data_IF_866522921480
#
_entry.id   IF_866522921480
#
_cell.length_a   1.000
_cell.length_b   1.000
_cell.length_c   1.000
_cell.angle_alpha   90.00
_cell.angle_beta   90.00
_cell.angle_gamma   90.00
#
_symmetry.space_group_name_H-M   'P 1'
#
loop_
_entity.id
_entity.type
_entity.pdbx_description
1 polymer ?
#
# COMPACT_ATOMS: atom_id res chain seq x y z
N UNK A 1 -11.72 -11.76 2.57
CA UNK A 1 -12.02 -13.53 2.28
C UNK A 1 -13.36 -13.63 2.71
N UNK A 2 -13.66 -12.87 3.65
CA UNK A 2 -15.25 -13.44 3.66
C UNK A 2 -16.22 -13.59 3.24
N UNK A 3 -15.91 -12.34 2.58
CA UNK A 3 -17.22 -11.63 1.55
C UNK A 3 -17.34 -12.40 0.77
N UNK A 4 -15.76 -13.52 -0.20
CA UNK A 4 -15.83 -14.20 -1.12
C UNK A 4 -16.60 -15.33 -0.78
N UNK A 5 -16.53 -16.02 0.28
CA UNK A 5 -16.80 -17.15 0.91
C UNK A 5 -18.86 -16.86 0.91
N UNK A 6 -18.93 -15.34 1.03
CA UNK A 6 -20.66 -15.18 1.08
C UNK A 6 -21.17 -15.22 -0.05
N UNK A 7 -20.01 -14.66 -1.28
CA UNK A 7 -20.62 -14.77 -2.14
C UNK A 7 -21.17 -16.02 -2.91
N UNK A 8 -20.00 -17.04 -2.70
CA UNK A 8 -20.03 -18.45 -2.72
C UNK A 8 -21.65 -19.33 -2.06
N UNK A 9 -21.81 -18.85 -1.03
CA UNK A 9 -22.63 -19.17 -0.34
C UNK A 9 -24.52 -18.65 -0.96
N UNK A 10 -24.59 -17.36 -1.20
CA UNK A 10 -25.53 -16.43 -1.71
C UNK A 10 -26.17 -16.94 -3.09
N UNK A 11 -24.91 -17.63 -3.76
CA UNK A 11 -24.76 -18.17 -5.07
C UNK A 11 -25.48 -19.23 -5.04
N UNK A 12 -25.46 -20.19 -4.09
CA UNK A 12 -25.57 -21.54 -3.74
C UNK A 12 -27.34 -21.70 -3.20
N UNK A 13 -27.77 -20.56 -2.62
CA UNK A 13 -28.31 -20.38 -2.10
C UNK A 13 -29.69 -20.19 -2.94
N UNK A 14 -29.46 -19.04 -3.58
CA UNK A 14 -29.89 -18.82 -4.90
C UNK A 14 -30.18 -19.72 -6.05
N UNK A 15 -28.80 -21.17 -6.06
CA UNK A 15 -29.36 -21.59 -7.01
C UNK A 15 -29.06 -21.04 -8.67
N UNK A 16 -27.56 -20.21 -8.81
CA UNK A 16 -26.93 -19.67 -9.43
C UNK A 16 -25.83 -20.48 -10.17
N UNK A 17 -26.24 -20.99 -11.38
CA UNK A 17 -24.76 -21.14 -11.98
C UNK A 17 -23.96 -20.30 -12.68
N UNK A 18 -22.96 -19.94 -12.87
CA UNK A 18 -22.14 -19.29 -13.43
C UNK A 18 -21.21 -19.97 -14.91
N UNK A 19 -21.03 -18.86 -15.65
CA UNK A 19 -20.17 -19.54 -16.69
C UNK A 19 -19.02 -19.33 -16.93
N UNK A 20 -18.00 -19.00 -15.85
CA UNK A 20 -16.94 -19.21 -15.27
C UNK A 20 -17.01 -19.64 -13.64
N UNK A 21 -15.68 -20.57 -13.87
CA UNK A 21 -15.56 -20.86 -11.93
C UNK A 21 -15.14 -19.56 -11.54
N UNK A 22 -16.31 -19.58 -10.24
CA UNK A 22 -15.36 -18.29 -9.17
C UNK A 22 -14.18 -19.81 -7.95
N UNK A 23 -13.34 -18.81 -7.59
CA UNK A 23 -12.37 -19.21 -6.22
C UNK A 23 -12.49 -18.46 -5.35
N UNK A 24 -12.01 -18.74 -4.40
CA UNK A 24 -11.91 -18.27 -3.01
C UNK A 24 -10.53 -18.45 -2.39
N UNK A 25 -9.59 -17.03 -2.45
CA UNK A 25 -7.69 -17.38 -2.00
C UNK A 25 -7.91 -16.59 -0.70
N UNK A 26 -6.97 -17.55 -0.03
CA UNK A 26 -6.50 -16.64 1.31
C UNK A 26 -5.01 -16.42 1.24
N UNK A 27 -4.38 -15.31 0.40
CA UNK A 27 -3.00 -15.51 0.62
C UNK A 27 -2.10 -15.08 1.91
N UNK A 28 -1.22 -15.90 2.17
CA UNK A 28 -0.46 -16.23 3.06
C UNK A 28 0.41 -14.66 3.55
N UNK A 29 0.89 -14.41 4.66
CA UNK A 29 1.56 -12.99 5.02
C UNK A 29 1.41 -12.07 4.22
N UNK A 30 0.08 -11.38 3.78
CA UNK A 30 -0.07 -10.40 3.14
C UNK A 30 0.39 -9.18 3.97
N UNK A 31 0.36 -8.82 5.44
CA UNK A 31 0.32 -8.29 6.08
C UNK A 31 2.03 -7.92 6.43
N UNK A 32 3.09 -8.88 5.87
CA UNK A 32 4.60 -8.91 6.43
C UNK A 32 4.84 -8.73 7.30
N UNK A 33 3.91 -8.66 8.57
CA UNK A 33 4.72 -8.78 10.17
C UNK A 33 5.63 -9.20 10.58
N UNK A 34 5.33 -10.71 10.47
CA UNK A 34 6.31 -11.66 11.26
C UNK A 34 7.31 -12.06 10.17
N UNK A 35 6.73 -12.06 8.85
CA UNK A 35 8.34 -12.20 7.76
C UNK A 35 8.21 -11.22 6.46
N UNK A 36 9.14 -10.24 6.61
CA UNK A 36 9.07 -9.23 5.51
C UNK A 36 9.25 -9.69 4.20
N UNK A 37 8.88 -9.78 3.39
CA UNK A 37 8.01 -8.31 3.12
C UNK A 37 6.50 -8.57 3.00
N UNK A 38 5.64 -7.61 3.07
CA UNK A 38 4.08 -7.69 3.04
C UNK A 38 3.70 -8.52 1.56
N UNK A 39 2.60 -8.82 1.12
CA UNK A 39 2.06 -9.33 0.09
C UNK A 39 2.54 -10.97 -0.61
N UNK A 40 3.51 -11.50 0.42
CA UNK A 40 3.97 -12.52 0.27
C UNK A 40 3.39 -13.74 -0.67
N UNK A 41 2.19 -14.18 -0.13
CA UNK A 41 2.13 -15.48 -1.34
C UNK A 41 1.45 -14.90 -2.70
N UNK A 42 0.77 -13.73 -2.33
CA UNK A 42 0.65 -13.33 -3.88
C UNK A 42 1.71 -12.88 -4.56
N UNK A 43 3.08 -12.57 -4.04
CA UNK A 43 3.89 -12.11 -4.32
C UNK A 43 4.55 -12.96 -5.62
N UNK A 44 4.72 -13.91 -4.50
CA UNK A 44 5.20 -15.90 -5.13
C UNK A 44 4.39 -16.11 -6.11
N UNK A 45 2.70 -15.84 -6.25
CA UNK A 45 2.25 -16.10 -7.19
C UNK A 45 2.43 -15.21 -8.52
N UNK A 46 2.40 -14.47 -8.13
CA UNK A 46 2.45 -13.15 -9.30
C UNK A 46 4.65 -13.19 -9.93
N UNK A 47 5.21 -14.07 -9.73
CA UNK A 47 6.25 -14.18 -9.77
C UNK A 47 7.44 -13.05 -9.44
N UNK A 48 7.02 -12.27 -8.34
CA UNK A 48 7.97 -11.43 -7.93
C UNK A 48 8.47 -11.55 -7.12
N UNK A 49 8.52 -12.66 -6.04
CA UNK A 49 9.11 -13.25 -5.53
C UNK A 49 9.70 -14.99 -5.75
N UNK A 50 10.61 -15.17 -5.58
CA UNK A 50 10.82 -16.57 -5.67
C UNK A 50 10.13 -17.67 -4.24
N UNK A 51 10.15 -18.33 -4.64
CA UNK A 51 9.75 -19.77 -4.07
C UNK A 51 10.39 -20.17 -2.87
N UNK A 52 11.62 -20.72 -3.59
CA UNK A 52 13.02 -20.72 -2.48
C UNK A 52 13.00 -19.52 -1.22
N UNK A 53 13.42 -18.80 -2.06
CA UNK A 53 13.74 -17.14 -0.82
C UNK A 53 12.74 -16.96 0.15
N UNK A 54 11.57 -16.73 -0.48
CA UNK A 54 10.49 -16.62 0.21
C UNK A 54 9.98 -17.81 1.57
N UNK A 55 10.52 -19.08 1.55
CA UNK A 55 10.25 -20.26 2.38
C UNK A 55 11.80 -20.07 2.97
N UNK A 56 12.85 -19.84 2.85
CA UNK A 56 14.07 -19.56 3.43
C UNK A 56 14.09 -18.13 4.47
N UNK A 57 12.79 -16.95 4.04
CA UNK A 57 12.46 -15.92 5.27
C UNK A 57 12.68 -16.42 6.62
N UNK A 58 13.08 -15.88 7.88
CA UNK A 58 13.20 -16.22 8.78
C UNK A 58 12.56 -15.36 9.80
N UNK A 59 11.39 -15.30 10.75
CA UNK A 59 10.99 -14.38 11.66
C UNK A 59 12.15 -13.79 12.74
N UNK A 60 12.01 -13.04 13.36
CA UNK A 60 12.68 -12.82 14.65
C UNK A 60 13.19 -14.00 15.78
N UNK A 61 12.77 -14.85 15.73
CA UNK A 61 13.04 -16.23 16.54
C UNK A 61 13.74 -17.45 15.65
N UNK A 62 13.76 -17.22 14.47
CA UNK A 62 14.71 -17.71 13.72
C UNK A 62 13.80 -18.87 12.64
N UNK A 63 12.50 -18.73 13.33
CA UNK A 63 11.72 -19.73 12.41
C UNK A 63 11.46 -19.64 10.91
N UNK A 64 11.93 -20.44 10.04
CA UNK A 64 11.26 -20.05 8.51
C UNK A 64 10.12 -20.46 8.50
N UNK A 65 9.46 -19.43 7.38
CA UNK A 65 8.26 -19.37 6.58
C UNK A 65 7.92 -20.98 6.01
N UNK A 66 8.57 -21.50 6.09
CA UNK A 66 8.70 -23.37 5.28
C UNK A 66 8.27 -23.95 6.23
N UNK A 67 8.96 -23.43 7.32
CA UNK A 67 9.11 -24.56 9.16
C UNK A 67 7.38 -24.28 9.38
N UNK A 68 7.12 -22.75 9.23
CA UNK A 68 5.77 -22.41 9.71
C UNK A 68 4.93 -23.00 9.36
N UNK A 69 4.39 -22.72 7.69
CA UNK A 69 3.94 -23.45 6.73
C UNK A 69 3.37 -25.24 7.46
N UNK A 70 4.83 -25.89 7.15
CA UNK A 70 4.57 -27.32 8.06
C UNK A 70 4.10 -27.54 8.81
N UNK A 71 4.30 -26.21 10.00
CA UNK A 71 3.80 -26.65 11.49
C UNK A 71 2.23 -26.33 11.83
N UNK A 72 1.28 -25.44 10.79
CA UNK A 72 0.30 -25.58 10.68
C UNK A 72 -0.44 -26.67 9.76
N UNK A 73 0.29 -27.31 8.83
CA UNK A 73 -0.64 -28.17 7.79
C UNK A 73 -0.54 -26.96 6.38
N UNK A 74 -0.29 -26.33 6.40
CA UNK A 74 -0.33 -25.42 5.02
C UNK A 74 0.70 -25.92 3.65
N UNK A 75 1.62 -26.33 3.99
CA UNK A 75 2.66 -26.69 3.02
C UNK A 75 2.19 -27.54 1.80
N UNK A 76 1.50 -26.82 1.32
CA UNK A 76 0.87 -27.61 -0.16
C UNK A 76 1.49 -28.29 -0.95
N UNK A 77 0.85 -29.35 -1.95
CA UNK A 77 1.46 -29.57 -3.25
C UNK A 77 1.36 -29.08 -4.38
N UNK A 78 0.33 -27.87 -4.32
CA UNK A 78 0.27 -27.50 -5.42
C UNK A 78 1.14 -26.46 -6.08
N UNK A 79 1.30 -26.21 -7.64
CA UNK A 79 2.68 -25.43 -7.93
C UNK A 79 1.74 -24.03 -7.58
N UNK A 80 2.61 -23.46 -7.15
CA UNK A 80 2.21 -21.89 -6.51
C UNK A 80 2.65 -21.10 -7.30
N UNK A 81 3.13 -21.29 -9.16
CA UNK A 81 3.13 -20.22 -9.98
C UNK A 81 2.02 -19.88 -10.46
N UNK A 82 1.02 -18.68 -10.78
CA UNK A 82 0.42 -18.11 -11.20
C UNK A 82 0.09 -18.87 -12.42
N UNK A 83 -1.38 -18.75 -12.98
CA UNK A 83 -2.01 -19.00 -13.78
C UNK A 83 -2.63 -17.53 -14.60
N UNK A 84 -3.68 -17.34 -15.41
CA UNK A 84 -4.08 -16.31 -15.56
C UNK A 84 -5.02 -16.22 -15.22
N UNK A 85 -5.58 -15.32 -14.62
CA UNK A 85 -6.90 -15.16 -13.81
C UNK A 85 -7.76 -14.31 -15.37
N UNK A 86 -8.86 -15.05 -14.91
CA UNK A 86 -10.46 -14.39 -15.74
C UNK A 86 -10.36 -12.65 -15.31
N UNK A 87 -10.68 -12.84 -13.58
CA UNK A 87 -11.35 -11.54 -13.29
C UNK A 87 -10.76 -11.56 -11.96
N UNK A 88 -10.22 -10.71 -11.39
CA UNK A 88 -9.70 -10.86 -9.36
C UNK A 88 -10.25 -9.87 -9.12
N UNK A 89 -11.31 -10.11 -7.77
CA UNK A 89 -11.45 -8.82 -7.25
C UNK A 89 -11.54 -9.00 -5.83
N UNK A 90 -10.97 -8.39 -4.99
CA UNK A 90 -10.73 -7.73 -3.62
C UNK A 90 -11.66 -6.42 -2.91
N UNK A 91 -12.33 -7.27 -1.80
CA UNK A 91 -13.07 -6.35 -1.32
C UNK A 91 -12.56 -6.01 0.23
N UNK A 92 -12.16 -4.90 0.71
CA UNK A 92 -11.32 -4.60 2.03
C UNK A 92 -12.31 -3.30 2.20
N UNK A 93 -11.37 -3.00 3.42
CA UNK A 93 -11.73 -1.68 4.00
C UNK A 93 -10.88 -0.66 3.51
N UNK A 94 -11.24 0.37 3.59
CA UNK A 94 -10.51 1.78 2.97
C UNK A 94 -9.37 2.00 3.63
N UNK A 95 -8.73 1.17 5.18
CA UNK A 95 -7.93 1.56 6.19
C UNK A 95 -7.68 3.72 6.15
N UNK A 96 -8.51 4.14 5.57
CA UNK A 96 -8.32 5.72 5.48
C UNK A 96 -9.94 6.37 5.72
N UNK A 97 -9.51 7.25 5.98
CA UNK A 97 -11.31 8.46 6.09
C UNK A 97 -11.84 8.91 5.18
N UNK A 98 -11.91 8.58 4.09
CA UNK A 98 -12.49 9.28 2.99
C UNK A 98 -13.88 8.98 2.70
N UNK A 99 -14.02 7.30 2.69
CA UNK A 99 -15.31 7.21 2.79
C UNK A 99 -16.07 7.97 3.56
N UNK A 100 -15.86 7.87 4.12
CA UNK A 100 -16.12 8.30 6.33
C UNK A 100 -16.49 9.70 6.03
N UNK A 101 -15.32 10.63 5.77
CA UNK A 101 -15.62 12.18 5.93
C UNK A 101 -16.43 12.31 4.50
N UNK A 102 -16.53 11.81 3.51
CA UNK A 102 -17.57 12.01 2.30
C UNK A 102 -18.49 11.37 2.45
N UNK A 103 -19.51 11.03 3.34
CA UNK A 103 -20.53 10.04 3.47
C UNK A 103 -20.57 9.34 2.05
N UNK A 104 -20.21 8.12 1.80
CA UNK A 104 -19.51 7.14 0.90
C UNK A 104 -19.74 5.76 1.24
N UNK A 105 -20.36 5.10 0.93
CA UNK A 105 -20.82 3.45 1.22
C UNK A 105 -19.62 2.48 0.52
N UNK A 106 -19.60 3.10 -0.95
CA UNK A 106 -18.46 2.40 -1.50
C UNK A 106 -17.41 3.17 -2.32
N UNK A 107 -16.28 2.61 -1.61
CA UNK A 107 -14.91 3.29 -2.81
C UNK A 107 -14.77 2.11 -4.23
N UNK A 108 -14.49 2.92 -4.94
CA UNK A 108 -14.47 2.41 -6.53
C UNK A 108 -13.10 2.31 -7.00
N UNK A 109 -12.31 1.24 -6.79
CA UNK A 109 -10.15 1.55 -6.32
C UNK A 109 -10.37 1.85 -7.91
N UNK A 110 -9.51 2.29 -8.25
CA UNK A 110 -9.24 3.15 -9.30
C UNK A 110 -7.58 2.68 -9.77
N UNK A 111 -6.61 2.08 -8.78
CA UNK A 111 -5.74 1.59 -8.11
C UNK A 111 -5.41 2.01 -7.05
N UNK A 112 -3.45 1.81 -6.87
CA UNK A 112 -2.52 1.52 -5.78
C UNK A 112 -1.91 2.43 -5.84
N UNK A 113 -1.36 3.58 -5.11
CA UNK A 113 -0.36 4.47 -4.91
C UNK A 113 1.01 3.56 -5.20
N UNK A 114 1.63 4.03 -5.84
CA UNK A 114 3.05 3.85 -6.12
C UNK A 114 3.93 4.11 -4.63
N UNK A 115 5.20 4.11 -4.69
CA UNK A 115 5.57 4.12 -3.28
C UNK A 115 7.56 4.58 -3.45
N UNK A 116 7.77 5.76 -2.79
CA UNK A 116 9.46 5.25 -2.98
C UNK A 116 9.46 6.02 -1.42
N UNK A 117 10.62 5.18 -0.76
CA UNK A 117 11.26 5.03 0.77
C UNK A 117 12.31 5.44 0.46
N UNK A 118 13.01 5.89 1.33
CA UNK A 118 14.09 6.87 1.46
C UNK A 118 14.87 6.28 2.64
N UNK A 119 15.96 5.59 3.05
CA UNK A 119 17.06 6.02 4.51
C UNK A 119 17.93 7.29 3.78
N UNK A 120 17.51 8.56 4.85
CA UNK A 120 18.51 9.76 4.86
C UNK A 120 19.10 10.08 5.54
N UNK A 121 20.63 10.13 5.82
CA UNK A 121 21.45 10.59 6.82
C UNK A 121 22.31 11.55 6.54
N UNK A 122 22.31 12.76 7.23
CA UNK A 122 22.82 14.32 7.33
C UNK A 122 23.87 14.31 8.28
N UNK A 123 24.93 14.87 7.93
CA UNK A 123 26.22 14.54 8.63
C UNK A 123 26.99 16.21 8.46
N UNK A 124 26.77 16.58 9.98
CA UNK A 124 27.79 18.07 9.96
C UNK A 124 28.96 17.92 11.11
N UNK A 125 28.87 18.69 11.73
CA UNK A 125 29.99 18.72 13.23
C UNK A 125 28.77 19.36 14.18
N UNK A 126 29.46 18.27 15.51
CA UNK A 126 28.88 18.27 17.01
C UNK A 126 30.33 18.93 17.37
N UNK A 127 29.38 20.01 17.87
CA UNK A 127 30.02 21.37 19.02
C UNK A 127 29.38 21.69 19.90
N UNK A 128 29.31 22.29 20.95
CA UNK A 128 28.99 22.87 22.10
C UNK A 128 28.04 23.75 21.60
N UNK A 129 27.19 24.05 22.48
CA UNK A 129 25.98 24.98 21.36
C UNK A 129 25.92 26.16 22.33
N UNK A 130 26.62 27.00 23.14
CA UNK A 130 26.69 27.94 23.55
C UNK A 130 28.62 28.31 23.38
N UNK A 131 29.21 28.16 23.17
CA UNK A 131 30.51 29.45 22.58
C UNK A 131 30.75 28.41 21.43
N UNK A 132 29.76 28.12 20.51
CA UNK A 132 30.55 27.74 18.77
C UNK A 132 29.49 29.09 18.45
N UNK A 133 29.86 30.12 17.93
CA UNK A 133 29.85 30.60 16.79
C UNK A 133 28.25 30.02 15.51
N UNK A 134 27.29 31.17 15.76
CA UNK A 134 26.46 30.53 14.38
C UNK A 134 26.86 30.43 13.11
N UNK A 135 27.74 31.44 12.59
CA UNK A 135 28.54 31.24 11.15
C UNK A 135 29.43 29.89 11.33
N UNK A 136 29.78 29.21 11.81
CA UNK A 136 30.96 28.46 12.10
C UNK A 136 30.12 26.81 12.46
N UNK A 137 28.84 26.79 12.58
CA UNK A 137 27.67 25.31 12.88
C UNK A 137 27.63 24.83 11.96
N UNK A 138 27.86 23.77 11.69
CA UNK A 138 27.53 22.09 10.76
C UNK A 138 26.31 21.84 11.09
N UNK A 139 25.29 22.50 11.46
CA UNK A 139 24.21 21.80 12.24
C UNK A 139 23.67 20.81 11.03
N UNK A 140 23.19 19.26 11.58
CA UNK A 140 22.62 18.38 11.02
C UNK A 140 20.71 18.85 11.45
N UNK A 141 20.81 18.91 12.55
CA UNK A 141 19.38 19.00 12.56
C UNK A 141 18.75 20.45 11.70
N UNK A 142 19.70 21.18 11.93
CA UNK A 142 18.70 22.35 11.22
C UNK A 142 18.45 22.03 9.65
N UNK A 143 19.98 21.04 9.53
CA UNK A 143 19.38 20.67 7.90
C UNK A 143 18.08 19.94 7.38
N UNK A 144 18.34 18.79 8.95
CA UNK A 144 16.99 18.51 8.71
C UNK A 144 15.65 19.07 9.01
N UNK A 145 15.11 19.86 9.23
CA UNK A 145 14.03 20.17 9.28
C UNK A 145 13.67 21.14 8.29
N UNK A 146 14.49 21.31 7.74
CA UNK A 146 14.43 22.24 6.00
C UNK A 146 14.20 20.94 5.35
N UNK A 147 14.48 19.63 5.07
CA UNK A 147 14.03 18.46 4.45
C UNK A 147 12.53 17.85 4.76
N UNK A 148 12.04 18.01 6.32
CA UNK A 148 10.59 17.78 6.66
C UNK A 148 10.07 18.82 6.11
N UNK A 149 9.81 20.16 6.13
CA UNK A 149 9.23 20.72 5.43
C UNK A 149 9.24 20.54 4.19
N UNK A 150 10.22 20.58 3.49
CA UNK A 150 10.00 20.19 2.14
C UNK A 150 9.74 18.66 1.66
N UNK A 151 9.41 18.10 2.05
CA UNK A 151 8.71 16.72 1.79
C UNK A 151 7.04 17.05 1.88
N UNK A 152 6.70 17.88 3.45
CA UNK A 152 4.97 18.24 3.53
C UNK A 152 5.19 18.98 2.38
N UNK A 153 5.56 20.78 2.05
CA UNK A 153 5.69 21.21 0.64
C UNK A 153 4.93 20.17 -0.38
N UNK A 154 5.95 19.10 -0.80
CA UNK A 154 5.83 18.33 -2.23
C UNK A 154 4.97 17.91 -2.39
N UNK A 155 4.37 17.50 -1.32
CA UNK A 155 2.97 16.47 -1.00
C UNK A 155 2.03 17.65 -1.07
N UNK A 156 1.72 18.39 -1.20
CA UNK A 156 0.95 19.08 -1.19
C UNK A 156 0.60 20.10 -2.27
N UNK A 157 1.73 20.19 -2.91
CA UNK A 157 1.93 20.99 -4.46
C UNK A 157 0.92 19.53 -5.46
N UNK A 158 1.12 18.34 -5.02
CA UNK A 158 0.66 17.06 -6.23
C UNK A 158 -0.46 16.71 -5.34
N UNK A 159 -1.65 17.28 -4.61
CA UNK A 159 -2.75 16.80 -4.01
C UNK A 159 -3.47 16.51 -5.95
N UNK A 160 -4.35 15.76 -5.47
CA UNK A 160 -4.95 14.98 -4.55
C UNK A 160 -4.47 14.01 -3.96
N UNK A 161 -3.59 13.21 -4.60
CA UNK A 161 -3.25 11.91 -4.56
C UNK A 161 -1.71 11.93 -4.42
N UNK A 162 -1.24 12.82 -3.90
CA UNK A 162 0.34 12.85 -2.90
C UNK A 162 0.16 12.86 -1.49
N UNK A 163 1.20 11.75 -1.24
CA UNK A 163 1.36 11.35 0.28
C UNK A 163 2.77 11.37 0.33
N UNK A 164 3.28 12.67 1.36
CA UNK A 164 4.78 12.82 1.77
C UNK A 164 5.12 12.75 3.28
N UNK A 165 5.46 12.16 3.86
CA UNK A 165 5.89 11.88 5.40
C UNK A 165 7.16 11.55 5.85
N UNK A 166 7.87 12.02 6.54
CA UNK A 166 8.81 11.83 7.99
C UNK A 166 8.22 11.02 8.95
N UNK A 167 8.69 9.94 8.82
CA UNK A 167 8.10 8.90 9.88
C UNK A 167 9.04 8.89 11.34
N UNK A 168 10.08 8.61 10.33
CA UNK A 168 11.41 8.51 11.67
C UNK A 168 12.16 9.65 11.33
N UNK A 169 13.00 10.14 12.78
CA UNK A 169 13.80 10.93 12.87
C UNK A 169 14.47 11.27 14.26
N UNK A 170 15.65 11.16 14.11
CA UNK A 170 17.17 10.27 14.79
C UNK A 170 18.29 11.75 15.27
N UNK A 171 18.33 11.94 16.22
CA UNK A 171 19.50 13.33 16.69
C UNK A 171 20.41 12.75 17.22
N UNK A 172 21.67 12.65 16.68
CA UNK A 172 22.96 12.21 17.49
C UNK A 172 23.93 13.57 17.79
N UNK A 173 23.88 13.86 19.16
CA UNK A 173 24.38 12.89 20.53
C UNK A 173 22.81 12.81 21.17
N UNK A 174 21.92 13.72 20.38
CA UNK A 174 21.09 13.59 21.16
C UNK A 174 20.55 14.78 22.37
N UNK A 175 22.12 15.39 22.66
CA UNK A 175 22.15 16.13 23.90
C UNK A 175 21.77 17.68 24.06
N UNK A 176 20.81 18.02 24.64
CA UNK A 176 20.39 19.77 24.27
C UNK A 176 21.35 20.76 24.35
N UNK A 177 22.77 20.98 25.11
CA UNK A 177 23.47 21.45 24.75
C UNK A 177 24.94 21.11 23.82
N UNK A 178 24.47 19.88 22.86
CA UNK A 178 25.45 19.96 21.30
C UNK A 178 24.85 19.89 20.38
N UNK A 179 25.23 21.29 19.44
CA UNK A 179 24.89 20.95 17.99
C UNK A 179 24.92 19.34 17.39
N UNK A 180 23.75 19.03 16.63
CA UNK A 180 23.81 17.55 16.30
C UNK A 180 24.81 17.68 14.98
N UNK A 181 25.49 16.40 15.23
CA UNK A 181 26.37 15.99 14.09
C UNK A 181 25.98 15.49 12.71
N UNK A 182 25.04 14.47 13.80
CA UNK A 182 24.08 13.91 12.60
C UNK A 182 22.85 13.64 12.69
N UNK A 183 21.50 13.64 11.43
CA UNK A 183 20.49 13.07 11.54
C UNK A 183 20.29 12.08 11.11
N UNK A 184 19.94 11.19 11.68
CA UNK A 184 19.27 9.62 10.44
C UNK A 184 17.25 10.01 10.20
N UNK A 185 17.08 9.88 9.47
CA UNK A 185 15.73 9.81 9.12
C UNK A 185 15.15 9.38 7.87
N UNK A 186 13.74 8.79 8.26
CA UNK A 186 13.06 7.97 6.92
C UNK A 186 12.19 9.11 6.27
N UNK A 187 12.38 9.00 4.47
CA UNK A 187 11.16 9.32 3.69
C UNK A 187 10.42 8.74 2.61
N UNK A 188 9.03 8.99 2.65
CA UNK A 188 8.15 8.05 2.57
C UNK A 188 7.35 8.73 1.50
N UNK A 189 7.45 8.66 0.12
CA UNK A 189 6.49 9.41 -1.18
C UNK A 189 5.63 8.43 -1.55
N UNK A 190 4.48 8.54 -1.82
CA UNK A 190 3.11 8.07 -2.75
C UNK A 190 2.94 9.16 -3.58
N UNK A 191 2.69 8.30 -4.85
CA UNK A 191 1.55 9.10 -5.83
C UNK A 191 1.17 8.14 -6.94
N UNK A 192 -0.13 8.17 -7.42
CA UNK A 192 -0.77 7.13 -8.24
C UNK A 192 -0.23 7.60 -9.41
N UNK A 193 0.68 8.32 -9.78
CA UNK A 193 1.74 8.74 -11.51
C UNK A 193 2.65 8.43 -11.26
N UNK A 194 3.56 8.30 -11.87
CA UNK A 194 5.14 7.86 -11.84
C UNK A 194 5.68 9.24 -11.98
N UNK A 195 5.03 9.62 -12.97
CA UNK A 195 6.30 11.26 -13.37
C UNK A 195 6.02 12.30 -12.17
N UNK A 196 5.10 12.19 -11.57
CA UNK A 196 5.07 13.05 -10.09
C UNK A 196 5.23 13.27 -9.15
N UNK A 197 5.92 11.39 -8.98
CA UNK A 197 6.65 11.11 -7.79
C UNK A 197 7.90 10.87 -7.77
N UNK A 198 8.48 11.04 -9.06
CA UNK A 198 9.51 11.14 -9.52
C UNK A 198 10.06 12.73 -9.39
N UNK A 199 8.94 13.48 -10.06
CA UNK A 199 8.78 15.15 -9.41
C UNK A 199 9.12 15.42 -8.16
N UNK A 200 7.77 15.12 -7.15
CA UNK A 200 7.92 14.95 -5.96
C UNK A 200 9.43 14.78 -5.13
N UNK A 201 10.51 13.68 -5.09
CA UNK A 201 11.45 13.37 -4.85
C UNK A 201 12.43 14.33 -5.55
N UNK A 202 12.68 14.61 -6.83
CA UNK A 202 13.59 15.63 -7.40
C UNK A 202 13.84 16.71 -7.12
N UNK A 203 12.11 17.19 -6.18
CA UNK A 203 12.15 18.77 -5.38
C UNK A 203 12.69 18.61 -4.83
N UNK A 204 12.75 17.46 -3.10
CA UNK A 204 13.12 17.24 -1.95
C UNK A 204 14.54 17.18 -2.15
N UNK A 205 14.83 16.45 -3.24
CA UNK A 205 15.99 16.28 -3.01
C UNK A 205 17.21 17.32 -3.77
N UNK A 206 16.91 18.45 -5.08
CA UNK A 206 17.10 19.42 -4.63
C UNK A 206 17.09 20.58 -3.13
N UNK A 207 16.65 20.48 -2.45
CA UNK A 207 16.37 20.96 -0.98
C UNK A 207 17.61 21.12 -0.06
N UNK A 208 17.25 19.10 0.29
CA UNK A 208 19.02 18.66 0.55
C UNK A 208 20.23 19.28 -0.18
N UNK A 209 20.28 19.17 -1.36
CA UNK A 209 21.51 19.58 -1.67
C UNK A 209 21.75 21.23 -1.83
N UNK A 210 21.29 22.12 -1.85
CA UNK A 210 20.60 23.64 -1.34
C UNK A 210 21.42 23.68 -0.26
N UNK A 211 20.36 22.73 0.63
CA UNK A 211 20.72 22.89 2.61
C UNK A 211 21.72 21.94 3.01
N UNK A 212 22.52 21.35 1.97
CA UNK A 212 23.80 21.15 2.48
C UNK A 212 25.16 22.00 2.11
N UNK A 213 24.93 22.21 0.93
CA UNK A 213 25.42 23.70 0.10
C UNK A 213 25.88 24.80 1.64
N UNK A 214 24.68 25.47 1.49
CA UNK A 214 24.43 26.40 2.77
C UNK A 214 24.63 25.90 3.90
N UNK A 215 24.88 24.96 4.21
CA UNK A 215 25.41 24.62 6.09
C UNK A 215 26.25 23.89 6.05
N UNK A 216 27.37 23.14 4.81
CA UNK A 216 28.53 22.74 4.91
C UNK A 216 28.25 21.37 5.53
N UNK A 217 27.09 20.79 5.26
CA UNK A 217 27.00 19.74 5.22
C UNK A 217 26.66 18.22 4.44
N UNK A 218 27.22 16.90 4.82
CA UNK A 218 26.96 16.15 3.49
C UNK A 218 25.74 15.07 3.89
N UNK A 219 25.36 14.37 2.26
CA UNK A 219 24.26 13.38 3.17
C UNK A 219 24.39 12.43 2.27
N UNK A 220 23.75 11.01 2.83
CA UNK A 220 23.82 9.56 1.98
C UNK A 220 22.09 9.34 1.97
N UNK A 221 21.46 9.14 0.86
CA UNK A 221 20.09 8.84 0.53
C UNK A 221 19.84 7.81 -0.20
N UNK A 222 19.20 6.80 0.63
CA UNK A 222 19.73 5.23 -0.23
C UNK A 222 17.87 4.57 0.18
N UNK A 223 17.68 4.44 -0.90
CA UNK A 223 16.77 3.75 -1.58
C UNK A 223 16.09 2.85 -1.07
N UNK A 224 15.17 2.41 -0.11
CA UNK A 224 14.68 1.40 0.85
C UNK A 224 13.21 0.73 0.13
N UNK A 225 12.65 1.11 -0.76
CA UNK A 225 11.72 0.54 -1.66
C UNK A 225 11.55 0.98 -2.94
N UNK A 226 10.91 0.83 -3.40
CA UNK A 226 10.02 0.91 -4.87
C UNK A 226 9.38 0.48 -5.35
N UNK A 227 8.20 0.87 -5.28
CA UNK A 227 6.58 0.35 -5.62
C UNK A 227 5.92 1.18 -6.58
N UNK A 228 6.12 0.71 -8.13
CA UNK A 228 5.27 1.52 -8.80
C UNK A 228 4.21 1.55 -9.10
N UNK A 229 3.16 2.83 -9.25
CA UNK A 229 2.15 3.28 -9.11
C UNK A 229 0.89 2.21 -9.97
N UNK A 230 -0.08 1.39 -9.86
CA UNK A 230 -1.24 0.40 -10.48
C UNK A 230 -2.33 1.01 -10.88
N UNK A 231 -2.61 0.89 -11.91
CA UNK A 231 -4.14 1.27 -12.08
C UNK A 231 -4.99 0.09 -12.17
N UNK A 232 -6.08 -0.29 -11.57
CA UNK A 232 -6.66 -1.36 -12.09
C UNK A 232 -7.38 -1.44 -13.19
N UNK A 233 -7.56 -2.36 -13.87
CA UNK A 233 -8.47 -3.38 -15.40
C UNK A 233 -9.87 -2.17 -15.05
N UNK A 234 -9.43 -1.28 -15.97
CA UNK A 234 -11.14 -0.47 -16.55
C UNK A 234 -12.42 -1.38 -16.47
N UNK A 235 -12.32 -2.83 -16.92
CA UNK A 235 -13.78 -3.29 -16.92
C UNK A 235 -13.55 -3.55 -15.80
N UNK A 236 -13.14 -4.36 -14.61
CA UNK A 236 -13.34 -4.30 -13.60
C UNK A 236 -13.38 -3.47 -12.89
N UNK A 237 -12.99 -2.26 -12.87
CA UNK A 237 -13.24 -0.94 -12.37
C UNK A 237 -14.99 -0.25 -12.05
N UNK A 238 -14.98 -0.57 -13.59
CA UNK A 238 -16.69 -0.38 -14.17
C UNK A 238 -17.45 -1.28 -13.73
N UNK A 239 -17.10 -2.73 -13.60
CA UNK A 239 -18.31 -3.17 -13.34
C UNK A 239 -18.48 -3.36 -11.79
N UNK A 240 -17.70 -2.54 -11.12
CA UNK A 240 -17.82 -2.35 -9.25
C UNK A 240 -18.74 -1.23 -9.63
N UNK A 241 -18.22 0.31 -10.38
CA UNK A 241 -19.07 0.95 -10.33
C UNK A 241 -20.78 0.45 -10.34
N UNK A 242 -20.83 -0.07 -11.80
CA UNK A 242 -22.24 -0.49 -11.78
C UNK A 242 -23.22 -1.34 -11.53
N UNK A 243 -22.29 -2.27 -10.21
CA UNK A 243 -23.38 -2.93 -9.25
C UNK A 243 -23.01 -1.92 -7.95
N UNK A 244 -22.57 -1.23 -8.27
CA UNK A 244 -22.60 0.11 -6.75
C UNK A 244 -23.89 0.88 -6.86
N UNK A 245 -23.97 1.63 -8.40
CA UNK A 245 -25.27 2.04 -9.16
C UNK A 245 -26.62 1.45 -9.21
N UNK A 246 -26.08 0.05 -9.62
CA UNK A 246 -27.57 -1.16 -9.77
C UNK A 246 -27.75 -1.32 -8.40
N UNK A 247 -27.33 -1.10 -7.68
CA UNK A 247 -27.89 -1.61 -5.80
C UNK A 247 -28.16 -0.06 -5.31
N UNK A 248 -28.21 0.96 -5.96
CA UNK A 248 -28.30 2.77 -5.16
C UNK A 248 -28.03 2.97 -4.60
N UNK A 249 -26.19 2.10 -3.77
CA UNK A 249 -25.19 2.41 -3.22
C UNK A 249 -24.49 4.13 -3.31
N UNK A 250 -24.42 5.10 -2.19
CA UNK A 250 -23.67 5.83 -2.70
C UNK A 250 -22.07 5.48 -3.03
N UNK A 251 -21.22 5.66 -4.18
CA UNK A 251 -20.22 5.65 -3.88
C UNK A 251 -19.23 6.97 -4.77
N UNK A 252 -17.85 6.57 -4.84
CA UNK A 252 -16.93 7.66 -5.31
C UNK A 252 -15.67 6.79 -5.77
N UNK A 253 -14.69 7.40 -6.65
CA UNK A 253 -13.53 6.87 -7.22
C UNK A 253 -12.56 7.02 -6.18
N UNK A 254 -11.38 5.98 -5.47
CA UNK A 254 -10.46 6.19 -4.85
C UNK A 254 -9.18 5.63 -5.16
N UNK A 255 -8.41 5.63 -4.39
CA UNK A 255 -6.89 5.52 -4.33
C UNK A 255 -6.92 5.00 -3.41
N UNK A 256 -6.04 3.20 -3.60
CA UNK A 256 -5.85 2.60 -2.18
C UNK A 256 -3.94 3.07 -1.76
N UNK A 257 -4.03 3.72 -0.61
CA UNK A 257 -2.83 4.23 0.07
C UNK A 257 -2.16 3.16 0.57
N UNK A 258 -3.12 2.46 0.50
CA UNK A 258 -2.00 0.88 0.97
C UNK A 258 -1.54 -0.26 0.39
N UNK A 259 -0.85 -1.36 0.83
CA UNK A 259 -0.43 -2.48 0.12
C UNK A 259 -1.65 -3.63 0.06
N UNK A 260 -1.74 -4.46 -1.50
CA UNK A 260 -2.85 -5.45 -1.15
C UNK A 260 -2.41 -6.71 -2.03
N UNK A 261 -2.71 -7.69 -1.73
CA UNK A 261 -2.53 -8.66 -2.77
C UNK A 261 -3.04 -8.70 -4.34
N UNK A 262 -4.01 -7.49 -4.73
CA UNK A 262 -4.55 -6.92 -5.69
C UNK A 262 -3.96 -6.66 -6.67
N UNK A 263 -2.39 -5.98 -6.32
CA UNK A 263 -1.89 -5.25 -6.85
C UNK A 263 -0.92 -5.76 -7.25
N UNK A 264 -0.23 -7.04 -7.27
CA UNK A 264 0.74 -8.56 -7.79
C UNK A 264 -0.40 -9.15 -8.93
N UNK A 265 -1.57 -9.27 -8.06
CA UNK A 265 -2.79 -10.21 -9.54
C UNK A 265 -2.87 -9.41 -10.60
N UNK A 266 -3.05 -8.10 -10.86
CA UNK A 266 -3.17 -7.39 -11.68
C UNK A 266 -2.43 -7.91 -12.70
N UNK A 267 -1.31 -8.24 -12.22
CA UNK A 267 0.08 -7.92 -13.48
C UNK A 267 -0.56 -9.38 -14.27
N UNK A 268 -0.64 -10.83 -13.33
CA UNK A 268 -1.25 -11.84 -13.85
C UNK A 268 -2.92 -11.67 -14.84
N UNK A 269 -3.08 -10.64 -14.79
CA UNK A 269 -4.56 -10.61 -15.52
C UNK A 269 -5.46 -9.32 -15.06
N UNK A 270 -6.81 -9.05 -15.47
CA UNK A 270 -7.93 -8.14 -14.45
C UNK A 270 -8.26 -8.09 -13.33
N UNK A 271 -8.02 -7.13 -12.63
CA UNK A 271 -8.15 -6.84 -11.62
C UNK A 271 -8.77 -5.41 -10.95
N UNK A 272 -9.75 -5.89 -10.03
CA UNK A 272 -10.43 -4.73 -9.43
C UNK A 272 -10.07 -4.90 -7.82
N UNK A 273 -10.61 -3.30 -7.03
CA UNK A 273 -11.14 -3.60 -5.86
C UNK A 273 -12.45 -3.03 -5.49
N UNK A 274 -13.12 -3.83 -4.14
CA UNK A 274 -13.97 -2.54 -3.38
C UNK A 274 -13.69 -2.32 -2.10
N UNK A 275 -14.09 -0.95 -1.94
CA UNK A 275 -13.75 -0.76 -0.46
C UNK A 275 -14.77 -0.29 -0.34
N UNK A 276 -14.64 -0.26 1.35
CA UNK A 276 -16.13 -0.12 2.23
C UNK A 276 -15.34 0.98 3.41
N UNK A 277 -16.04 1.57 4.15
CA UNK A 277 -15.26 2.89 4.78
C UNK A 277 -15.18 1.99 6.46
N UNK A 278 -14.10 2.75 7.45
CA UNK A 278 -14.03 2.23 8.42
C UNK A 278 -13.96 3.34 9.59
N UNK A 279 -14.23 2.85 10.74
CA UNK A 279 -14.65 4.10 11.47
C UNK A 279 -13.70 5.27 12.24
N UNK A 280 -13.56 6.42 11.78
CA UNK A 280 -12.13 7.05 12.03
C UNK A 280 -11.09 6.58 10.88
N UNK A 281 -11.49 6.57 9.83
CA UNK A 281 -10.05 5.72 9.04
C UNK A 281 -9.24 5.08 9.76
N UNK A 282 -9.55 4.38 11.08
CA UNK A 282 -8.41 3.61 11.64
C UNK A 282 -8.42 2.38 11.24
N UNK A 283 -7.16 2.04 11.17
CA UNK A 283 -6.23 0.29 11.05
C UNK A 283 -5.41 -0.13 11.15
N UNK A 284 -4.79 -1.31 11.35
CA UNK A 284 -3.72 -1.59 11.92
C UNK A 284 -3.91 -1.30 13.64
N UNK A 285 -4.94 -1.14 14.10
CA UNK A 285 -5.17 -1.02 15.63
C UNK A 285 -6.84 -2.26 15.93
N UNK A 286 -6.24 -2.26 17.29
CA UNK A 286 -7.32 -3.44 17.87
C UNK A 286 -9.06 -2.66 18.16
N UNK A 287 -8.89 -1.40 17.58
CA UNK A 287 -10.05 -0.35 17.66
C UNK A 287 -10.98 -0.55 16.07
N UNK A 288 -9.89 -1.09 15.15
CA UNK A 288 -10.79 -0.73 13.66
C UNK A 288 -11.81 -1.01 13.85
N UNK A 289 -12.86 -0.93 12.95
CA UNK A 289 -14.32 -1.22 12.80
C UNK A 289 -14.80 -0.77 11.84
N UNK A 290 -16.03 -1.51 11.12
CA UNK A 290 -16.39 -1.38 10.14
C UNK A 290 -18.07 -1.81 10.44
N UNK A 291 -19.28 -0.59 9.90
CA UNK A 291 -20.38 -0.84 10.33
C UNK A 291 -20.94 -2.63 9.31
N UNK A 292 -21.69 -3.20 9.90
CA UNK A 292 -22.29 -4.40 9.26
C UNK A 292 -22.82 -3.90 8.34
N UNK A 293 -23.52 -2.85 7.77
CA UNK A 293 -24.19 -2.49 6.75
C UNK A 293 -23.49 -2.39 5.79
N UNK A 294 -22.23 -1.81 6.10
CA UNK A 294 -21.23 -1.08 5.16
C UNK A 294 -20.57 -2.58 4.69
N UNK A 295 -20.27 -3.21 5.50
CA UNK A 295 -19.51 -4.77 5.15
C UNK A 295 -20.75 -5.76 4.14
N UNK A 296 -22.22 -5.03 4.76
CA UNK A 296 -23.10 -6.36 3.66
C UNK A 296 -23.10 -5.10 2.39
N UNK A 297 -23.16 -4.24 2.30
CA UNK A 297 -23.08 -3.77 0.70
C UNK A 297 -21.59 -3.87 -0.01
N UNK A 298 -20.27 -3.91 0.44
CA UNK A 298 -19.08 -4.56 -0.22
C UNK A 298 -19.27 -5.75 -0.36
N UNK A 299 -19.83 -6.51 -0.05
CA UNK A 299 -20.22 -7.72 -0.38
C UNK A 299 -21.28 -8.27 -1.57
N UNK A 300 -22.66 -7.22 -1.22
CA UNK A 300 -23.41 -7.45 -1.98
C UNK A 300 -22.78 -6.46 -3.92
N UNK A 301 -22.05 -6.02 -4.03
CA UNK A 301 -20.76 -4.92 -4.81
C UNK A 301 -20.10 -6.00 -5.14
N UNK A 302 -19.40 -6.58 -4.32
CA UNK A 302 -18.77 -7.75 -4.74
C UNK A 302 -19.40 -9.00 -5.63
N UNK A 303 -20.49 -9.56 -5.08
CA UNK A 303 -21.55 -10.43 -5.83
C UNK A 303 -21.80 -9.92 -7.33
N UNK A 304 -22.23 -9.12 -7.59
CA UNK A 304 -22.32 -8.69 -8.54
C UNK A 304 -21.25 -8.08 -9.97
N UNK A 305 -20.50 -7.77 -9.89
CA UNK A 305 -19.38 -7.49 -10.32
C UNK A 305 -18.16 -9.00 -10.42
N UNK A 306 -18.89 -10.07 -9.51
CA UNK A 306 -18.17 -11.03 -10.03
C UNK A 306 -19.07 -11.98 -11.02
N UNK A 307 -19.99 -11.85 -10.87
CA UNK A 307 -21.43 -12.49 -11.74
C UNK A 307 -20.85 -12.19 -13.23
N UNK A 308 -21.30 -10.36 -13.07
CA UNK A 308 -20.90 -9.83 -14.56
C UNK A 308 -19.95 -10.09 -15.51
N UNK A 309 -18.52 -10.59 -14.36
CA UNK A 309 -17.35 -10.51 -14.74
C UNK A 309 -17.03 -12.11 -15.41
N UNK A 310 -18.17 -13.05 -14.84
CA UNK A 310 -18.01 -14.19 -15.27
C UNK A 310 -18.84 -14.83 -16.59
N UNK A 311 -19.92 -13.85 -16.63
CA UNK A 311 -20.31 -13.59 -18.25
C UNK A 311 -19.88 -12.99 -19.35
N UNK A 312 -18.90 -11.91 -18.86
CA UNK A 312 -18.05 -11.43 -19.88
C UNK A 312 -16.92 -12.10 -20.11
N UNK A 313 -16.14 -12.97 -19.46
CA UNK A 313 -15.11 -14.13 -19.79
C UNK A 313 -15.43 -14.93 -20.53
N UNK A 314 -17.09 -15.50 -20.43
CA UNK A 314 -17.65 -16.58 -20.79
C UNK A 314 -18.12 -16.26 -22.65
N UNK A 315 -18.34 -14.95 -22.73
CA UNK A 315 -17.79 -14.52 -23.86
C UNK A 315 -17.11 -14.27 -24.76
N UNK A 316 -15.63 -14.30 -24.55
CA UNK A 316 -14.54 -14.11 -25.25
C UNK A 316 -13.65 -12.45 -24.61
N UNK A 317 -14.19 -11.88 -23.58
CA UNK A 317 -14.04 -10.72 -23.17
C UNK A 317 -13.12 -10.71 -22.05
N UNK A 318 -11.71 -10.13 -22.15
CA UNK A 318 -11.07 -9.94 -20.73
C UNK A 318 -11.95 -9.07 -20.16
N UNK A 319 -12.59 -9.59 -18.77
CA UNK A 319 -13.30 -8.78 -17.81
C UNK A 319 -14.94 -8.16 -17.90
N UNK A 320 -15.48 -8.01 -17.12
CA UNK A 320 -16.56 -7.15 -17.38
C UNK A 320 -16.67 -6.27 -18.41
#
# INVERSE_FOLDING_TARGET
MLAGVEVLRTLNDLNVETEAPLEVVVWTNEEGSRFPPCMMGSGVFAEKFTLADTLAKVDADGVSVGDALNAIGYAGTRSVSGHKVGAYFEAHIEQGPILEDEDKTIGVVLGALGQKWFDLKLRGVEAHAGPTPMHLRKDALVGAAAVVAAVNAAALAHQPHACGTVGCLQAYPGSRNVIPGEVRMTLDFRHLEPARLDSMIAQVRQVIEDTCAKHGLSFDMQPTADFPPLYFDKGCVEAVRDAANGLGLSNMDIVSGAGHDAIFVAELGPAGMIFVPCEGGISHNEIENAAPDDLAAGCAVLLRAMVAASAAIASGQLAA
#
